data_IF_924842424536
#
_entry.id   IF_924842424536
#
_cell.length_a   1.000
_cell.length_b   1.000
_cell.length_c   1.000
_cell.angle_alpha   90.00
_cell.angle_beta   90.00
_cell.angle_gamma   90.00
#
_symmetry.space_group_name_H-M   'P 1'
#
loop_
_entity.id
_entity.type
_entity.pdbx_description
1 polymer ?
#
# COMPACT_ATOMS: atom_id res chain seq x y z
N UNK A 1 1.25 15.08 -41.69
CA UNK A 1 1.62 15.75 -40.18
C UNK A 1 2.61 14.35 -39.70
N UNK A 2 3.75 14.66 -39.82
CA UNK A 2 4.37 14.11 -39.00
C UNK A 2 4.10 12.99 -37.86
N UNK A 3 4.07 11.92 -37.35
CA UNK A 3 3.92 11.38 -36.46
C UNK A 3 4.48 11.91 -34.96
N UNK A 4 4.24 12.73 -34.40
CA UNK A 4 4.84 13.06 -33.42
C UNK A 4 5.78 11.79 -32.20
N UNK A 5 6.48 12.18 -31.85
CA UNK A 5 8.03 11.47 -31.42
C UNK A 5 7.61 10.57 -30.34
N UNK A 6 7.45 9.14 -30.48
CA UNK A 6 7.39 7.88 -29.68
C UNK A 6 7.95 8.30 -28.30
N UNK A 7 7.02 8.17 -27.17
CA UNK A 7 6.83 8.11 -25.65
C UNK A 7 8.33 7.24 -25.53
N UNK A 8 9.18 7.67 -24.80
CA UNK A 8 10.09 6.58 -23.85
C UNK A 8 9.15 5.63 -22.79
N UNK A 9 9.48 4.44 -23.15
CA UNK A 9 9.43 3.28 -22.51
C UNK A 9 10.07 2.91 -21.69
N UNK A 10 9.15 2.43 -19.96
CA UNK A 10 10.18 2.16 -18.84
C UNK A 10 9.82 0.47 -18.45
N UNK A 11 10.75 -0.42 -18.23
CA UNK A 11 10.10 -1.48 -17.64
C UNK A 11 10.05 -1.64 -16.47
N UNK A 12 9.05 -2.43 -15.56
CA UNK A 12 8.45 -2.46 -14.39
C UNK A 12 9.93 -2.17 -13.11
N UNK A 13 10.92 -3.51 -13.50
CA UNK A 13 11.78 -3.41 -12.84
C UNK A 13 12.83 -1.98 -12.62
N UNK A 14 12.60 -1.14 -13.98
CA UNK A 14 13.28 -0.07 -13.31
C UNK A 14 12.73 1.52 -12.97
N UNK A 15 11.25 1.10 -12.96
CA UNK A 15 10.56 1.82 -12.49
C UNK A 15 10.55 1.87 -10.98
N UNK A 16 10.99 0.48 -10.29
CA UNK A 16 11.14 0.09 -9.35
C UNK A 16 12.09 0.50 -8.67
N UNK A 17 13.24 -0.02 -9.69
CA UNK A 17 14.61 0.58 -8.93
C UNK A 17 14.73 2.00 -8.82
N UNK A 18 14.41 3.11 -9.51
CA UNK A 18 14.46 4.37 -9.42
C UNK A 18 13.04 4.75 -8.34
N UNK A 19 12.45 4.69 -7.50
CA UNK A 19 11.41 4.43 -6.67
C UNK A 19 11.93 4.55 -5.09
N UNK A 20 12.52 3.32 -4.95
CA UNK A 20 13.57 2.35 -4.31
C UNK A 20 14.70 3.14 -4.17
N UNK A 21 15.49 3.98 -4.76
CA UNK A 21 16.62 4.44 -4.83
C UNK A 21 16.23 5.69 -4.66
N UNK A 22 15.50 6.91 -4.31
CA UNK A 22 14.84 7.64 -4.15
C UNK A 22 14.10 7.86 -3.22
N UNK A 23 13.58 6.76 -2.48
CA UNK A 23 13.28 6.93 -0.79
C UNK A 23 14.60 6.66 0.05
N UNK A 24 15.40 5.61 -0.53
CA UNK A 24 16.63 4.96 0.37
C UNK A 24 17.35 6.18 0.86
N UNK A 25 17.64 7.33 -0.27
CA UNK A 25 18.86 8.57 -0.34
C UNK A 25 17.91 9.34 -0.27
N UNK A 26 16.43 9.61 -0.21
CA UNK A 26 15.64 10.46 0.04
C UNK A 26 15.75 11.57 -0.87
N UNK A 27 16.16 11.75 -2.19
CA UNK A 27 16.43 12.30 -3.61
C UNK A 27 15.10 13.41 -4.25
N UNK A 28 15.05 14.11 -4.23
CA UNK A 28 13.49 14.85 -5.05
C UNK A 28 13.39 14.48 -6.33
N UNK A 29 12.54 14.85 -6.43
CA UNK A 29 12.09 14.06 -8.00
C UNK A 29 12.37 14.58 -8.80
N UNK A 30 13.16 16.17 -8.94
CA UNK A 30 14.10 16.66 -9.99
C UNK A 30 15.42 15.64 -9.75
N UNK A 31 15.98 15.18 -8.98
CA UNK A 31 17.24 15.00 -8.95
C UNK A 31 17.01 13.46 -9.32
N UNK A 32 16.12 12.94 -9.07
CA UNK A 32 15.63 11.37 -9.68
C UNK A 32 15.46 11.21 -10.96
N UNK A 33 14.95 12.22 -11.06
CA UNK A 33 14.56 12.59 -12.97
C UNK A 33 16.10 12.70 -13.80
N UNK A 34 16.73 13.59 -13.37
CA UNK A 34 18.00 14.14 -13.74
C UNK A 34 19.03 12.64 -13.46
N UNK A 35 19.12 11.83 -12.61
CA UNK A 35 20.30 10.85 -12.09
C UNK A 35 19.76 9.45 -13.20
N UNK A 36 18.45 9.47 -13.36
CA UNK A 36 17.88 7.90 -13.99
C UNK A 36 17.51 8.61 -15.10
N UNK A 37 17.92 9.89 -15.72
CA UNK A 37 17.29 10.23 -17.11
C UNK A 37 16.21 10.23 -17.85
N UNK A 38 15.13 9.87 -16.57
CA UNK A 38 13.62 9.84 -16.69
C UNK A 38 13.18 11.48 -17.40
N UNK A 39 12.18 11.38 -18.68
CA UNK A 39 11.86 13.16 -19.36
C UNK A 39 11.08 13.28 -18.22
N UNK A 40 10.72 13.79 -17.27
CA UNK A 40 10.16 14.58 -16.23
C UNK A 40 10.29 13.72 -14.87
N UNK A 41 9.96 14.43 -13.77
CA UNK A 41 10.12 14.68 -12.49
C UNK A 41 8.55 14.39 -12.20
N UNK A 42 7.53 14.97 -12.46
CA UNK A 42 6.40 14.59 -12.99
C UNK A 42 5.81 12.95 -13.14
N UNK A 43 7.10 12.17 -13.81
CA UNK A 43 6.79 10.56 -14.20
C UNK A 43 7.38 10.29 -12.79
N UNK A 44 8.18 10.75 -12.33
CA UNK A 44 8.91 10.27 -10.87
C UNK A 44 7.59 10.28 -9.91
N UNK A 45 7.13 11.27 -10.04
CA UNK A 45 5.87 11.20 -8.61
C UNK A 45 4.82 10.30 -9.26
N UNK A 46 4.43 10.58 -10.17
CA UNK A 46 3.37 9.02 -10.59
C UNK A 46 3.91 7.85 -10.55
N UNK A 47 4.78 7.47 -10.69
CA UNK A 47 5.34 5.78 -10.09
C UNK A 47 5.54 5.97 -8.68
N UNK A 48 5.75 7.15 -8.04
CA UNK A 48 5.83 6.90 -6.22
C UNK A 48 4.45 6.86 -5.96
N UNK A 49 3.33 7.35 -6.61
CA UNK A 49 2.22 7.40 -5.87
C UNK A 49 1.62 5.70 -6.43
N UNK A 50 2.34 5.21 -7.57
CA UNK A 50 1.49 3.93 -8.08
C UNK A 50 2.15 3.01 -7.09
N UNK A 51 3.70 3.24 -6.66
CA UNK A 51 4.30 2.38 -5.58
C UNK A 51 3.88 2.26 -3.77
N UNK A 52 3.37 3.48 -3.76
CA UNK A 52 2.78 3.63 -2.79
C UNK A 52 1.58 3.29 -2.31
N UNK A 53 0.17 3.08 -3.39
CA UNK A 53 -1.01 2.97 -2.96
C UNK A 53 -1.37 1.39 -3.74
N UNK A 54 -0.33 0.79 -4.58
CA UNK A 54 -0.49 -0.82 -5.49
C UNK A 54 0.63 -1.47 -5.00
N UNK A 55 1.75 -0.87 -4.20
CA UNK A 55 3.23 -2.21 -4.63
C UNK A 55 4.07 -1.54 -5.65
N UNK A 56 5.02 -2.79 -5.80
CA UNK A 56 5.78 -2.74 -6.79
C UNK A 56 5.07 -3.59 -7.84
N UNK A 57 3.90 -4.39 -7.51
CA UNK A 57 3.32 -5.23 -8.50
C UNK A 57 2.44 -4.13 -9.55
N UNK A 58 2.18 -2.82 -9.04
CA UNK A 58 1.37 -2.20 -9.75
C UNK A 58 2.11 -1.29 -11.10
N UNK A 59 3.29 -1.44 -11.14
CA UNK A 59 4.33 -1.21 -12.39
C UNK A 59 3.78 -1.98 -13.15
N UNK A 60 3.77 -2.93 -13.22
CA UNK A 60 3.08 -4.54 -13.78
C UNK A 60 1.90 -4.73 -14.64
N UNK A 61 1.14 -3.81 -14.13
CA UNK A 61 -0.68 -3.21 -14.72
C UNK A 61 -0.51 -2.81 -15.80
N UNK A 62 -0.77 -3.12 -16.66
CA UNK A 62 -1.13 -1.89 -17.81
C UNK A 62 -2.38 -1.36 -18.11
N UNK A 63 -2.39 0.08 -17.85
CA UNK A 63 -3.25 0.80 -17.63
C UNK A 63 -3.90 2.22 -18.75
N UNK A 64 -3.03 1.91 -19.99
CA UNK A 64 -3.33 2.83 -20.94
C UNK A 64 -3.91 1.56 -21.97
N UNK A 65 -5.29 2.14 -22.38
CA UNK A 65 -6.23 2.02 -23.10
C UNK A 65 -7.68 1.98 -23.25
N UNK A 66 -8.51 2.26 -23.93
CA UNK A 66 -10.13 1.91 -23.34
C UNK A 66 -9.99 0.37 -22.79
N UNK A 67 -9.95 0.65 -21.38
CA UNK A 67 -10.00 -0.54 -20.70
C UNK A 67 -10.94 -0.49 -19.27
N UNK A 68 -11.47 0.56 -18.74
CA UNK A 68 -11.95 1.06 -18.05
C UNK A 68 -12.40 -0.07 -17.29
N UNK A 69 -12.56 -0.96 -16.24
CA UNK A 69 -12.97 -1.76 -15.50
C UNK A 69 -14.40 -0.84 -14.78
N UNK A 70 -15.15 0.34 -15.47
CA UNK A 70 -16.40 1.02 -14.71
C UNK A 70 -16.16 1.00 -13.37
N UNK A 71 -17.18 1.54 -12.83
CA UNK A 71 -17.11 1.74 -11.09
C UNK A 71 -17.18 0.16 -10.60
N UNK A 72 -16.27 -0.03 -9.51
CA UNK A 72 -16.08 -1.33 -9.40
C UNK A 72 -18.12 -2.03 -8.59
N UNK A 73 -18.26 -2.89 -9.43
CA UNK A 73 -19.80 -3.59 -8.59
C UNK A 73 -19.41 -3.79 -7.27
N UNK A 74 -20.70 -2.76 -6.66
CA UNK A 74 -21.07 -2.83 -5.63
C UNK A 74 -21.01 -4.48 -4.71
N UNK A 75 -20.89 -4.89 -3.32
CA UNK A 75 -20.56 -6.19 -3.21
C UNK A 75 -22.51 -6.12 -3.12
N UNK A 76 -23.43 -7.28 -3.15
CA UNK A 76 -24.06 -7.63 -3.04
C UNK A 76 -24.51 -7.34 -1.28
N UNK A 77 -25.36 -6.17 -0.61
CA UNK A 77 -25.45 -5.79 0.56
C UNK A 77 -25.63 -6.95 1.68
N UNK A 78 -26.08 -8.30 0.75
CA UNK A 78 -26.24 -9.64 1.76
C UNK A 78 -24.88 -9.97 2.24
N UNK A 79 -23.15 -10.00 1.43
CA UNK A 79 -22.45 -10.08 1.94
C UNK A 79 -21.40 -9.07 2.68
N UNK A 80 -22.02 -7.97 2.40
CA UNK A 80 -21.42 -6.54 2.96
C UNK A 80 -21.85 -6.33 4.51
N UNK A 81 -22.99 -7.03 4.74
CA UNK A 81 -24.25 -7.41 6.23
C UNK A 81 -23.20 -8.51 6.67
N UNK A 82 -23.15 -9.87 6.24
CA UNK A 82 -22.62 -10.69 6.58
C UNK A 82 -21.13 -10.22 7.09
N UNK A 83 -20.17 -9.28 6.16
CA UNK A 83 -18.76 -8.91 6.42
C UNK A 83 -18.79 -8.29 7.62
N UNK A 84 -19.76 -7.13 7.73
CA UNK A 84 -19.77 -6.45 9.09
C UNK A 84 -20.06 -7.15 10.20
N UNK A 85 -20.96 -7.76 10.28
CA UNK A 85 -21.25 -9.00 11.53
C UNK A 85 -20.13 -9.87 12.22
N UNK A 86 -19.41 -10.53 10.70
CA UNK A 86 -18.16 -11.02 11.09
C UNK A 86 -17.07 -10.11 11.71
N UNK A 87 -16.61 -8.45 11.36
CA UNK A 87 -15.84 -8.15 11.72
C UNK A 87 -16.06 -7.56 13.42
N UNK A 88 -17.29 -7.39 13.70
CA UNK A 88 -17.78 -7.19 14.98
C UNK A 88 -17.68 -8.03 15.97
N UNK A 89 -18.17 -9.28 15.39
CA UNK A 89 -17.74 -10.45 16.36
C UNK A 89 -16.48 -10.73 16.21
N UNK A 90 -15.29 -10.93 15.73
CA UNK A 90 -13.65 -10.89 15.44
C UNK A 90 -13.25 -9.62 16.37
N UNK A 91 -13.85 -8.55 16.50
CA UNK A 91 -13.38 -7.11 17.36
C UNK A 91 -13.91 -7.08 18.84
N UNK A 92 -15.09 -8.08 19.07
CA UNK A 92 -15.50 -8.57 20.24
C UNK A 92 -14.87 -9.69 21.02
N UNK A 93 -14.39 -10.26 20.33
CA UNK A 93 -13.36 -11.70 20.51
C UNK A 93 -12.08 -11.09 20.86
N UNK A 94 -11.46 -9.97 19.90
CA UNK A 94 -10.05 -9.41 20.20
C UNK A 94 -10.07 -8.69 21.38
N UNK A 95 -11.01 -7.83 22.08
CA UNK A 95 -11.41 -7.06 23.24
C UNK A 95 -11.72 -8.36 24.34
N UNK A 96 -12.47 -9.43 24.18
CA UNK A 96 -12.40 -10.48 25.41
C UNK A 96 -10.83 -11.31 25.52
N UNK A 97 -10.09 -11.28 24.50
CA UNK A 97 -8.71 -11.82 24.41
C UNK A 97 -7.75 -11.03 25.05
N UNK A 98 -7.70 -9.72 25.04
CA UNK A 98 -6.73 -8.86 25.28
C UNK A 98 -7.56 -8.61 26.75
N UNK A 99 -8.54 -8.64 27.30
CA UNK A 99 -8.87 -8.28 28.84
C UNK A 99 -8.49 -10.02 29.50
N UNK A 100 -8.30 -10.75 28.92
CA UNK A 100 -8.27 -11.68 29.35
C UNK A 100 -6.52 -11.41 29.90
N UNK A 101 -6.30 -11.04 28.60
CA UNK A 101 -4.39 -10.75 28.80
C UNK A 101 -3.72 -10.37 29.91
N UNK A 102 -5.08 -9.06 30.37
CA UNK A 102 -4.30 -7.88 31.34
C UNK A 102 -4.91 -8.72 32.58
N UNK A 103 -5.82 -9.45 32.58
CA UNK A 103 -5.74 -10.17 33.85
C UNK A 103 -5.09 -11.29 34.75
N UNK A 104 -4.36 -11.99 33.49
CA UNK A 104 -3.40 -12.64 33.56
C UNK A 104 -2.06 -11.81 33.78
N UNK A 105 -1.42 -10.94 33.07
CA UNK A 105 -0.54 -9.91 34.01
C UNK A 105 -0.83 -9.61 35.08
N UNK A 106 -2.00 -9.12 35.68
CA UNK A 106 -2.29 -8.05 37.00
C UNK A 106 -1.56 -9.51 37.72
N UNK A 107 -2.75 -10.61 37.65
CA UNK A 107 -1.98 -11.98 38.29
C UNK A 107 -1.03 -12.04 38.77
N UNK A 108 -0.13 -12.13 37.76
CA UNK A 108 1.30 -12.44 37.28
C UNK A 108 2.25 -11.30 38.30
N UNK A 109 1.96 -10.21 38.27
CA UNK A 109 2.29 -9.10 39.01
C UNK A 109 2.37 -8.80 40.65
N UNK A 110 0.79 -9.19 41.15
CA UNK A 110 0.17 -9.37 42.94
C UNK A 110 1.35 -10.46 43.34
N UNK A 111 1.45 -11.79 42.26
CA UNK A 111 1.87 -12.74 42.77
C UNK A 111 3.52 -12.64 42.85
N UNK A 112 4.10 -12.02 42.01
CA UNK A 112 5.81 -11.37 42.11
C UNK A 112 5.88 -10.46 43.24
N UNK A 113 4.73 -9.72 43.87
CA UNK A 113 4.55 -8.70 45.14
C UNK A 113 4.74 -8.96 46.46
N UNK A 114 4.63 -10.62 46.93
CA UNK A 114 4.63 -11.23 48.00
C UNK A 114 6.22 -10.64 48.63
N UNK A 115 6.34 -9.81 49.91
CA UNK A 115 6.95 -9.60 50.48
C UNK A 115 8.07 -10.80 51.21
N UNK A 116 8.84 -10.91 51.30
CA UNK A 116 9.64 -12.20 52.49
C UNK A 116 9.39 -11.96 53.56
#
# INVERSE_FOLDING_TARGET
MPKGIPNKRYTPEFKKLVIETMMAEKLSYRETARRFEVSSDTRVREWERIYLTEGPEGFTVERRGRGSKGRPKKLPTAVEEDLLAEVQRLRAENEYLKNLQALVLERERRQGKKPR
#
